data_IF_072314008582
#
_entry.id   IF_072314008582
#
_cell.length_a   1.000
_cell.length_b   1.000
_cell.length_c   1.000
_cell.angle_alpha   90.00
_cell.angle_beta   90.00
_cell.angle_gamma   90.00
#
_symmetry.space_group_name_H-M   'P 1'
#
loop_
_entity.id
_entity.type
_entity.pdbx_description
1 polymer ?
#
# COMPACT_ATOMS: atom_id res chain seq x y z
N UNK A 1 12.48 -31.72 -23.67
CA UNK A 1 11.84 -30.24 -23.09
C UNK A 1 12.17 -30.33 -22.28
N UNK A 2 12.64 -29.24 -22.02
CA UNK A 2 13.71 -28.43 -20.77
C UNK A 2 12.50 -27.61 -20.32
N UNK A 3 12.36 -28.25 -18.73
CA UNK A 3 11.24 -27.75 -17.61
C UNK A 3 12.09 -26.17 -17.23
N UNK A 4 11.77 -25.35 -18.35
CA UNK A 4 12.28 -23.82 -17.39
C UNK A 4 11.31 -23.60 -16.16
N UNK A 5 11.69 -24.05 -14.82
CA UNK A 5 11.19 -23.37 -13.92
C UNK A 5 11.10 -22.20 -13.60
N UNK A 6 9.80 -21.33 -13.72
CA UNK A 6 9.71 -19.77 -13.40
C UNK A 6 9.69 -19.52 -11.84
N UNK A 7 10.66 -19.15 -11.63
CA UNK A 7 10.97 -18.76 -10.55
C UNK A 7 10.83 -16.58 -10.92
N UNK A 8 10.37 -16.60 -9.12
CA UNK A 8 9.93 -15.05 -9.00
C UNK A 8 10.97 -14.55 -8.04
N UNK A 9 10.71 -13.45 -7.81
CA UNK A 9 11.37 -12.57 -6.56
C UNK A 9 10.25 -11.44 -6.65
N UNK A 10 10.77 -10.80 -5.29
CA UNK A 10 9.53 -9.58 -4.79
C UNK A 10 10.70 -8.43 -5.25
N UNK A 11 10.36 -7.59 -5.96
CA UNK A 11 10.80 -6.28 -5.65
C UNK A 11 10.27 -5.04 -4.90
N UNK A 12 11.26 -4.98 -4.00
CA UNK A 12 10.04 -3.88 -2.60
C UNK A 12 10.54 -2.03 -3.27
N UNK A 13 9.12 -1.09 -3.19
CA UNK A 13 9.56 0.25 -3.24
C UNK A 13 8.91 0.69 -2.04
N UNK A 14 9.79 0.96 -1.37
CA UNK A 14 9.80 2.05 0.33
C UNK A 14 9.08 3.25 0.23
N UNK A 15 8.26 3.72 1.09
CA UNK A 15 7.58 4.88 1.13
C UNK A 15 8.33 5.92 0.80
N UNK A 16 9.54 5.92 0.82
CA UNK A 16 10.43 6.93 0.71
C UNK A 16 11.08 7.08 -0.83
N UNK A 17 10.33 5.98 -1.68
CA UNK A 17 10.78 5.50 -3.18
C UNK A 17 10.46 6.57 -3.81
N UNK A 18 10.19 8.11 -3.92
CA UNK A 18 9.79 9.01 -4.17
C UNK A 18 10.04 9.59 -6.29
N UNK A 19 11.12 8.09 -6.15
CA UNK A 19 11.54 7.95 -7.95
C UNK A 19 10.54 7.18 -8.47
N UNK A 20 9.87 6.11 -7.81
CA UNK A 20 8.47 5.83 -8.48
C UNK A 20 7.25 5.93 -7.94
N UNK A 21 7.35 6.06 -6.69
CA UNK A 21 6.08 6.52 -6.06
C UNK A 21 5.55 8.44 -6.42
N UNK A 22 4.57 8.32 -6.71
CA UNK A 22 3.65 10.27 -6.63
C UNK A 22 3.07 10.35 -6.21
N UNK A 23 2.90 11.02 -4.83
CA UNK A 23 2.34 11.66 -3.59
C UNK A 23 1.82 12.46 -3.91
N UNK A 24 0.18 12.86 -4.02
CA UNK A 24 -0.63 13.96 -3.77
C UNK A 24 -1.49 13.89 -2.84
N UNK A 25 -1.95 15.43 -2.55
CA UNK A 25 -2.58 16.00 -1.26
C UNK A 25 -1.07 15.92 0.26
N UNK A 26 -1.75 15.96 1.30
CA UNK A 26 -0.67 16.40 2.34
C UNK A 26 -0.17 15.26 2.76
N UNK A 27 0.89 14.70 2.62
CA UNK A 27 1.75 13.55 2.90
C UNK A 27 2.83 14.13 4.27
N UNK A 28 3.01 13.05 5.36
CA UNK A 28 4.12 13.42 6.36
C UNK A 28 4.56 11.72 5.70
N UNK A 29 6.24 12.31 4.95
CA UNK A 29 6.27 11.10 4.71
C UNK A 29 8.24 11.17 5.47
N UNK A 30 8.16 11.39 6.49
CA UNK A 30 9.46 12.00 7.35
C UNK A 30 8.88 10.83 8.61
N UNK A 31 7.61 10.12 8.41
CA UNK A 31 7.39 9.47 9.98
C UNK A 31 8.31 7.84 9.62
N UNK A 32 8.54 7.64 11.16
CA UNK A 32 8.88 6.13 11.42
C UNK A 32 8.02 5.40 12.46
N UNK A 33 7.92 4.35 12.55
CA UNK A 33 7.52 3.35 13.60
C UNK A 33 8.54 2.75 14.21
N UNK A 34 8.22 1.99 15.42
CA UNK A 34 9.22 1.38 16.47
C UNK A 34 7.88 0.43 17.31
N UNK A 35 8.45 -0.84 17.02
CA UNK A 35 7.89 -1.70 17.83
C UNK A 35 8.82 -2.56 18.43
N UNK A 36 9.42 -2.02 19.41
CA UNK A 36 10.57 -2.34 20.47
C UNK A 36 10.01 -3.93 20.97
N UNK A 37 8.82 -4.12 21.27
CA UNK A 37 8.55 -5.78 21.39
C UNK A 37 8.72 -7.01 20.87
N UNK A 38 9.05 -6.41 19.40
CA UNK A 38 9.59 -7.16 18.62
C UNK A 38 10.90 -6.97 17.73
N UNK A 39 12.07 -5.69 18.69
CA UNK A 39 12.99 -5.53 18.17
C UNK A 39 13.08 -4.95 16.39
N UNK A 40 11.81 -4.62 16.17
CA UNK A 40 11.79 -3.61 14.93
C UNK A 40 11.52 -2.66 14.36
N UNK A 41 11.78 -1.62 13.46
CA UNK A 41 11.86 -0.18 13.53
C UNK A 41 11.49 -0.05 11.90
N UNK A 42 11.34 1.00 11.30
CA UNK A 42 11.16 1.30 9.99
C UNK A 42 10.41 2.94 9.78
N UNK A 43 9.99 2.93 8.80
CA UNK A 43 9.62 4.11 7.56
C UNK A 43 8.23 4.04 7.57
N UNK A 44 7.37 4.83 7.60
CA UNK A 44 6.43 5.34 7.19
C UNK A 44 6.04 6.27 6.26
N UNK A 45 5.08 6.60 5.67
CA UNK A 45 4.47 7.62 5.05
C UNK A 45 2.44 7.43 5.45
N UNK A 46 2.27 8.51 5.88
CA UNK A 46 1.26 8.92 6.51
C UNK A 46 0.01 10.40 5.90
N UNK A 47 -1.00 10.10 5.87
CA UNK A 47 -2.04 11.09 5.60
C UNK A 47 -3.04 11.24 6.19
N UNK A 48 -3.90 12.21 7.29
CA UNK A 48 -5.32 12.62 7.51
C UNK A 48 -6.03 12.97 6.96
N UNK A 49 -5.70 13.71 5.29
CA UNK A 49 -6.48 14.34 4.18
C UNK A 49 -7.44 13.29 3.48
N UNK A 50 -8.49 13.57 3.27
CA UNK A 50 -9.22 12.27 2.96
C UNK A 50 -9.17 12.15 1.04
N UNK A 51 -8.54 12.82 0.58
CA UNK A 51 -8.06 13.20 -0.85
C UNK A 51 -6.58 12.71 -0.83
N UNK A 52 -5.49 12.29 -0.02
CA UNK A 52 -4.69 12.21 -0.23
C UNK A 52 -4.46 11.08 -0.66
N UNK A 53 -3.65 10.67 -2.16
CA UNK A 53 -3.61 9.43 -3.08
C UNK A 53 -1.67 9.00 -3.50
N UNK A 54 -1.87 8.37 -3.74
CA UNK A 54 -0.30 7.59 -4.01
C UNK A 54 -0.84 7.23 -5.38
N UNK A 55 -0.31 7.35 -6.78
CA UNK A 55 0.21 6.61 -7.97
C UNK A 55 1.16 6.27 -8.50
N UNK A 56 1.60 4.84 -8.32
CA UNK A 56 2.53 3.77 -8.64
C UNK A 56 2.36 3.38 -10.15
N UNK A 57 2.98 3.34 -11.13
CA UNK A 57 3.62 2.89 -11.92
C UNK A 57 4.31 1.56 -12.16
N UNK A 58 3.92 0.43 -12.47
CA UNK A 58 5.19 -1.02 -12.05
C UNK A 58 6.45 -0.04 -13.27
N UNK A 59 7.71 -0.34 -12.98
CA UNK A 59 8.49 0.21 -13.19
C UNK A 59 9.32 -1.06 -14.16
N UNK A 60 8.87 -2.34 -13.81
CA UNK A 60 9.20 -3.52 -14.83
C UNK A 60 7.45 -4.55 -14.49
N UNK A 61 7.81 -5.56 -15.64
CA UNK A 61 6.97 -6.50 -15.57
C UNK A 61 6.58 -7.60 -14.18
N UNK A 62 5.03 -7.06 -14.02
CA UNK A 62 4.71 -7.82 -12.75
C UNK A 62 3.48 -9.05 -12.16
N UNK A 63 3.71 -9.92 -11.95
CA UNK A 63 2.78 -10.43 -11.97
C UNK A 63 1.60 -10.72 -10.39
N UNK A 64 2.88 -9.75 -9.45
CA UNK A 64 1.63 -9.97 -8.56
C UNK A 64 1.88 -8.26 -7.95
N UNK A 65 0.75 -7.78 -6.98
CA UNK A 65 1.28 -6.70 -6.66
C UNK A 65 1.11 -6.57 -5.17
N UNK A 66 1.57 -6.09 -3.79
CA UNK A 66 1.32 -5.90 -2.60
C UNK A 66 1.58 -4.90 -1.93
N UNK A 67 0.45 -4.51 -1.15
CA UNK A 67 0.28 -3.02 -0.41
C UNK A 67 0.69 -3.28 1.26
N UNK A 68 1.68 -2.94 1.87
CA UNK A 68 1.79 -2.53 3.05
C UNK A 68 1.63 -1.55 3.92
N UNK A 69 1.15 -1.38 4.95
CA UNK A 69 0.99 -0.13 6.08
C UNK A 69 0.56 -0.92 7.33
N UNK A 70 0.14 0.18 7.96
CA UNK A 70 -0.03 0.10 9.71
C UNK A 70 -1.77 -0.14 9.35
N UNK A 71 -2.73 -0.37 10.22
CA UNK A 71 -4.06 -0.77 10.47
C UNK A 71 -4.18 0.96 11.24
N UNK A 72 -5.30 1.43 11.41
CA UNK A 72 -5.42 2.50 12.31
C UNK A 72 -6.89 2.57 13.23
N UNK A 73 -5.98 2.56 14.59
CA UNK A 73 -7.63 2.32 15.76
C UNK A 73 -8.97 3.66 15.36
N UNK A 74 -8.27 5.17 14.60
CA UNK A 74 -9.42 5.97 14.39
C UNK A 74 -9.81 6.04 13.39
N UNK A 75 -9.78 5.27 12.76
CA UNK A 75 -10.67 5.20 11.24
C UNK A 75 -9.53 4.68 9.95
N UNK A 76 -9.53 3.93 9.27
CA UNK A 76 -8.88 3.59 8.15
C UNK A 76 -9.39 3.08 7.06
N UNK A 77 -10.71 4.05 6.34
CA UNK A 77 -10.90 3.34 5.13
C UNK A 77 -10.12 3.63 3.97
N UNK A 78 -9.52 2.62 3.08
CA UNK A 78 -8.82 3.63 1.95
C UNK A 78 -9.39 2.99 0.91
N UNK A 79 -9.09 3.29 -0.45
CA UNK A 79 -9.97 2.66 -1.74
C UNK A 79 -8.53 2.37 -2.86
N UNK A 80 -8.63 1.66 -3.61
CA UNK A 80 -7.34 1.00 -4.49
C UNK A 80 -8.05 0.98 -6.08
N UNK A 81 -7.14 1.39 -6.82
CA UNK A 81 -7.77 1.16 -8.21
C UNK A 81 -6.54 0.74 -8.98
N UNK A 82 -6.44 -0.73 -10.08
CA UNK A 82 -5.95 -0.97 -11.03
C UNK A 82 -5.97 -0.83 -12.16
N UNK A 83 -5.32 0.28 -13.02
CA UNK A 83 -6.04 0.46 -14.38
C UNK A 83 -6.82 0.91 -14.60
N UNK A 84 -7.25 1.68 -13.58
CA UNK A 84 -7.93 2.78 -13.72
C UNK A 84 -8.42 3.56 -15.01
N UNK A 85 -9.62 3.54 -15.72
CA UNK A 85 -9.99 4.38 -16.89
C UNK A 85 -10.34 5.53 -16.14
N UNK A 86 -9.80 6.88 -16.27
CA UNK A 86 -9.95 8.05 -15.97
C UNK A 86 -11.67 8.05 -15.59
N UNK A 87 -11.51 8.13 -17.01
CA UNK A 87 -13.41 8.56 -17.03
C UNK A 87 -14.45 7.92 -16.07
N UNK A 88 -13.84 6.10 -15.49
CA UNK A 88 -15.12 5.51 -15.17
C UNK A 88 -13.74 4.82 -13.73
N UNK A 89 -13.53 5.48 -13.44
CA UNK A 89 -12.75 4.56 -11.73
C UNK A 89 -13.71 3.68 -11.04
N UNK A 90 -13.44 2.39 -11.51
CA UNK A 90 -13.94 1.53 -10.05
C UNK A 90 -13.01 1.10 -8.87
N UNK A 91 -12.75 1.49 -7.74
CA UNK A 91 -12.25 1.11 -6.70
C UNK A 91 -12.98 0.54 -5.80
N UNK A 92 -11.81 -0.26 -5.41
CA UNK A 92 -12.01 -1.01 -4.29
C UNK A 92 -12.00 -0.51 -2.79
N UNK A 93 -12.77 -0.81 -1.88
CA UNK A 93 -12.01 -0.41 -0.75
C UNK A 93 -11.33 -1.47 -0.04
N UNK A 94 -10.22 -0.88 0.76
CA UNK A 94 -8.98 -1.54 1.70
C UNK A 94 -10.14 -0.87 3.30
N UNK A 95 -9.99 -1.79 3.93
CA UNK A 95 -10.41 -1.91 5.33
C UNK A 95 -9.40 -2.00 6.07
N UNK A 96 -8.86 -0.57 6.61
CA UNK A 96 -7.35 -1.00 7.70
C UNK A 96 -7.89 -0.52 9.09
N UNK A 97 -9.23 -0.77 9.14
CA UNK A 97 -9.69 -0.20 10.88
C UNK A 97 -9.65 -1.10 11.76
N UNK A 98 -8.67 -0.85 12.27
CA UNK A 98 -8.13 -1.64 13.74
C UNK A 98 -8.07 -0.90 14.97
N UNK A 99 -9.69 -1.34 15.52
CA UNK A 99 -10.23 -0.80 17.28
C UNK A 99 -8.82 -0.93 18.41
N UNK A 100 -8.19 -1.88 18.01
CA UNK A 100 -7.02 -2.28 19.15
C UNK A 100 -5.74 -1.64 18.46
N UNK A 101 -5.28 -1.12 17.71
CA UNK A 101 -4.12 -0.37 17.11
C UNK A 101 -3.77 0.62 18.00
N UNK A 102 -2.64 0.45 18.58
CA UNK A 102 -2.04 1.81 19.22
C UNK A 102 -0.88 2.50 18.56
N UNK A 103 -0.86 2.42 17.28
CA UNK A 103 0.41 2.70 16.17
C UNK A 103 1.27 2.71 17.26
N UNK A 104 1.78 1.64 17.54
CA UNK A 104 3.10 1.17 17.75
C UNK A 104 3.27 -0.09 17.42
N UNK A 105 2.10 -0.86 17.18
CA UNK A 105 2.43 -2.34 16.72
C UNK A 105 2.78 -2.64 15.25
N UNK A 106 3.90 -2.79 15.48
CA UNK A 106 4.91 -3.45 14.24
C UNK A 106 4.13 -3.82 12.92
N UNK A 107 4.22 -3.54 11.94
CA UNK A 107 3.83 -3.97 10.70
C UNK A 107 4.57 -4.80 10.61
N UNK A 108 4.82 -6.10 11.84
CA UNK A 108 5.27 -7.37 11.23
C UNK A 108 4.56 -8.44 11.77
N UNK A 109 3.87 -9.32 11.37
CA UNK A 109 4.13 -9.31 9.81
C UNK A 109 3.81 -8.96 9.11
N UNK A 110 4.08 -7.98 8.32
CA UNK A 110 3.38 -6.71 7.44
C UNK A 110 2.26 -6.92 7.10
N UNK A 111 1.51 -5.97 7.66
CA UNK A 111 0.57 -5.94 7.65
C UNK A 111 -0.15 -5.64 6.26
N UNK A 112 -0.25 -7.08 5.10
CA UNK A 112 -0.83 -7.28 3.91
C UNK A 112 -1.95 -6.17 3.62
N UNK A 113 -2.31 -5.01 3.41
CA UNK A 113 -3.67 -4.72 3.41
C UNK A 113 -4.20 -4.99 2.19
N UNK A 114 -3.42 -5.41 1.20
CA UNK A 114 -4.16 -5.46 -0.37
C UNK A 114 -3.09 -6.20 -0.83
N UNK A 115 -3.76 -7.00 -1.60
CA UNK A 115 -3.03 -7.66 -3.03
C UNK A 115 -3.71 -8.05 -4.02
N UNK A 116 -3.23 -8.45 -5.51
CA UNK A 116 -3.41 -8.66 -6.68
C UNK A 116 -2.64 -9.61 -7.02
N UNK A 117 -3.12 -10.70 -7.72
CA UNK A 117 -2.43 -11.02 -9.09
C UNK A 117 -3.21 -10.84 -10.35
N UNK A 118 -2.18 -11.03 -11.38
CA UNK A 118 -2.04 -10.97 -12.67
C UNK A 118 -1.80 -12.35 -13.44
N UNK A 119 -2.75 -12.69 -14.24
CA UNK A 119 -2.61 -13.99 -14.65
C UNK A 119 -1.09 -14.11 -15.68
N UNK A 120 -0.62 -13.27 -16.14
CA UNK A 120 0.42 -12.99 -17.19
C UNK A 120 1.48 -11.49 -16.57
N UNK A 121 2.61 -11.44 -15.97
CA UNK A 121 3.32 -10.25 -16.04
C UNK A 121 2.88 -9.17 -16.95
N UNK A 122 2.15 -8.18 -16.12
CA UNK A 122 1.89 -6.70 -16.89
C UNK A 122 2.56 -4.86 -16.53
N UNK A 123 2.67 -4.22 -16.92
CA UNK A 123 2.26 -3.09 -16.54
C UNK A 123 1.87 -2.98 -16.31
N UNK A 124 1.24 -1.82 -14.71
CA UNK A 124 -0.23 -1.87 -14.56
C UNK A 124 0.27 -0.49 -13.82
N UNK A 125 -0.99 0.32 -13.36
CA UNK A 125 -0.72 1.50 -13.14
C UNK A 125 -1.77 1.56 -11.32
N UNK A 126 -1.30 1.85 -10.23
CA UNK A 126 -2.08 1.64 -9.54
C UNK A 126 -2.07 2.95 -8.56
N UNK A 127 -3.70 3.23 -8.54
CA UNK A 127 -3.60 4.03 -7.70
C UNK A 127 -4.20 4.07 -6.24
N UNK A 128 -3.55 4.65 -5.08
CA UNK A 128 -4.31 4.04 -3.56
C UNK A 128 -4.78 5.53 -3.09
N UNK A 129 -5.75 5.66 -2.57
CA UNK A 129 -6.33 6.73 -2.05
C UNK A 129 -7.01 6.89 -0.12
N UNK A 130 -6.72 7.22 0.33
CA UNK A 130 -7.69 7.94 1.68
C UNK A 130 -9.29 8.07 1.18
N UNK A 131 -10.07 7.76 2.39
CA UNK A 131 -11.53 8.05 1.92
C UNK A 131 -11.59 8.29 3.32
N UNK A 132 -12.80 8.96 3.28
CA UNK A 132 -13.32 9.32 4.77
C UNK A 132 -14.43 7.86 5.71
N UNK A 133 -13.90 7.97 6.85
CA UNK A 133 -14.28 6.95 7.54
C UNK A 133 -15.13 7.41 8.95
N UNK A 134 -16.43 7.36 8.97
CA UNK A 134 -17.61 7.92 9.17
C UNK A 134 -17.44 6.28 10.50
N UNK A 135 -17.15 5.66 10.69
CA UNK A 135 -17.54 4.51 11.63
C UNK A 135 -16.82 4.42 12.88
N UNK A 136 -16.18 5.26 13.04
CA UNK A 136 -15.57 6.17 14.59
C UNK A 136 -16.33 7.28 14.68
N UNK A 137 -16.25 8.47 14.23
CA UNK A 137 -16.61 9.52 14.20
C UNK A 137 -17.54 10.07 12.94
N UNK A 138 -18.52 10.88 13.10
CA UNK A 138 -19.12 11.46 12.40
C UNK A 138 -19.38 12.00 11.33
N UNK A 139 -18.00 13.11 11.54
CA UNK A 139 -17.46 13.66 10.73
C UNK A 139 -16.78 13.60 9.75
N UNK A 140 -16.24 12.02 9.76
CA UNK A 140 -15.29 11.25 8.76
C UNK A 140 -13.58 11.37 9.29
N UNK A 141 -12.81 10.29 9.73
CA UNK A 141 -11.78 10.86 10.34
C UNK A 141 -11.12 9.57 9.88
N UNK A 142 -10.18 9.33 9.00
CA UNK A 142 -9.53 8.30 8.57
C UNK A 142 -7.72 8.77 8.16
N UNK A 143 -6.81 7.88 8.47
CA UNK A 143 -5.24 7.91 8.60
C UNK A 143 -4.70 6.98 7.22
N UNK A 144 -4.64 7.29 6.08
CA UNK A 144 -3.71 6.53 5.30
C UNK A 144 -2.40 6.23 5.53
N UNK A 145 -2.09 4.88 6.15
CA UNK A 145 -0.47 5.00 5.92
C UNK A 145 -0.10 4.37 4.92
N UNK A 146 1.39 4.37 4.61
CA UNK A 146 2.07 3.40 3.31
C UNK A 146 3.28 2.94 4.21
N UNK A 147 3.84 1.74 4.10
CA UNK A 147 5.06 1.35 4.60
C UNK A 147 5.91 0.90 3.04
N UNK A 148 5.25 0.26 2.02
CA UNK A 148 6.05 -0.40 0.41
C UNK A 148 4.44 -0.69 -0.08
N UNK A 149 4.99 -0.77 -1.56
CA UNK A 149 4.66 -1.68 -2.00
C UNK A 149 5.69 -2.88 -2.65
N UNK A 150 5.21 -3.62 -2.91
CA UNK A 150 6.10 -4.78 -3.66
C UNK A 150 5.56 -5.67 -4.76
N UNK A 151 6.29 -5.55 -5.68
CA UNK A 151 5.92 -6.68 -7.27
C UNK A 151 6.80 -7.87 -7.05
N UNK A 152 5.67 -9.02 -7.83
CA UNK A 152 6.34 -10.12 -7.63
C UNK A 152 6.76 -10.36 -9.04
N UNK A 153 7.88 -10.06 -9.56
CA UNK A 153 8.36 -10.68 -10.88
C UNK A 153 9.41 -11.89 -11.10
N UNK A 154 9.07 -11.92 -12.72
CA UNK A 154 10.27 -13.15 -12.79
C UNK A 154 11.41 -13.05 -12.75
N UNK A 155 11.76 -14.25 -12.43
CA UNK A 155 13.28 -14.02 -12.00
C UNK A 155 14.11 -14.93 -13.03
N UNK A 156 14.30 -14.32 -14.29
CA UNK A 156 15.19 -15.00 -15.41
C UNK A 156 16.40 -14.67 -15.08
N UNK A 157 17.09 -15.94 -14.96
CA UNK A 157 18.66 -16.15 -14.68
C UNK A 157 18.91 -16.29 -16.04
#
# INVERSE_FOLDING_TARGET
MSDTSIRYKNITFDDRDTKHLRYSGDWFKNGTWNASHVGQTGTLASSNSPNAMVTFDFPVPANGFFYYGIPRSHGGLYAICIDCNPDEQHFEDIDALNYTDDGNNPPRPKVLLYHRWFGLPGHHTVILKNQQDTRIYEDGNSQITLDRFELQVDDIN
#
